data_IF_971571039743
#
_entry.id   IF_971571039743
#
_cell.length_a   1.000
_cell.length_b   1.000
_cell.length_c   1.000
_cell.angle_alpha   90.00
_cell.angle_beta   90.00
_cell.angle_gamma   90.00
#
_symmetry.space_group_name_H-M   'P 1'
#
loop_
_entity.id
_entity.type
_entity.pdbx_description
1 polymer ?
#
# COMPACT_ATOMS: atom_id res chain seq x y z
N UNK A 1 12.21 7.52 4.97
CA UNK A 1 12.49 6.58 5.97
C UNK A 1 13.18 5.87 6.75
N UNK A 2 13.71 5.92 7.93
CA UNK A 2 14.32 5.40 8.87
C UNK A 2 15.41 4.30 9.28
N UNK A 3 16.62 4.06 8.98
CA UNK A 3 16.60 2.60 9.91
C UNK A 3 16.91 2.57 11.27
N UNK A 4 16.23 1.81 11.97
CA UNK A 4 16.11 2.08 13.39
C UNK A 4 17.54 1.63 13.85
N UNK A 5 18.18 0.90 13.36
CA UNK A 5 19.95 0.41 13.77
C UNK A 5 20.86 1.54 14.11
N UNK A 6 20.77 2.02 15.57
CA UNK A 6 21.81 3.08 16.27
C UNK A 6 23.24 2.97 16.06
N UNK A 7 24.09 2.13 15.01
CA UNK A 7 24.93 1.93 14.17
C UNK A 7 24.90 2.31 13.04
N UNK A 8 23.80 2.57 12.35
CA UNK A 8 23.60 2.87 11.05
C UNK A 8 22.38 3.78 10.91
N UNK A 9 22.65 5.13 11.76
CA UNK A 9 21.42 6.13 11.70
C UNK A 9 21.12 7.30 10.21
N UNK A 10 20.65 6.11 9.39
CA UNK A 10 20.30 6.68 8.06
C UNK A 10 18.87 6.77 7.44
N UNK A 11 18.48 7.71 6.81
CA UNK A 11 17.47 8.07 6.13
C UNK A 11 17.97 8.00 4.73
N UNK A 12 16.60 6.96 4.28
CA UNK A 12 16.65 6.79 2.90
C UNK A 12 15.20 6.87 2.52
N UNK A 13 14.99 7.06 1.05
CA UNK A 13 13.63 7.22 0.22
C UNK A 13 12.71 5.50 -0.05
N UNK A 14 11.84 5.45 0.99
CA UNK A 14 10.71 4.47 0.11
C UNK A 14 10.64 4.67 -1.32
N UNK A 15 11.12 4.26 -2.24
CA UNK A 15 11.14 3.97 -3.45
C UNK A 15 10.05 2.94 -3.90
N UNK A 16 9.09 2.99 -4.91
CA UNK A 16 8.28 2.50 -5.64
C UNK A 16 8.91 0.71 -5.93
N UNK A 17 9.67 0.85 -5.88
CA UNK A 17 10.93 -0.50 -6.39
C UNK A 17 10.81 -1.33 -4.88
N UNK A 18 11.50 -0.66 -3.84
CA UNK A 18 11.50 -1.32 -2.38
C UNK A 18 10.12 -1.44 -1.96
N UNK A 19 9.19 -0.36 -2.21
CA UNK A 19 7.36 -0.49 -1.85
C UNK A 19 6.96 -2.13 -2.04
N UNK A 20 6.86 -2.23 -3.45
CA UNK A 20 6.40 -3.34 -4.01
C UNK A 20 6.82 -4.48 -3.99
N UNK A 21 8.68 -4.83 -4.16
CA UNK A 21 9.55 -5.74 -3.60
C UNK A 21 9.38 -6.30 -2.17
N UNK A 22 9.02 -5.82 -1.22
CA UNK A 22 8.55 -6.39 -0.14
C UNK A 22 6.84 -5.97 0.53
N UNK A 23 5.90 -6.88 0.08
CA UNK A 23 4.89 -6.52 0.00
C UNK A 23 4.34 -6.32 1.70
N UNK A 24 5.17 -7.70 2.63
CA UNK A 24 4.69 -7.63 4.02
C UNK A 24 5.19 -6.33 4.84
N UNK A 25 6.06 -5.74 4.50
CA UNK A 25 6.58 -4.07 5.29
C UNK A 25 8.06 -4.35 5.43
N UNK A 26 8.73 -5.79 5.30
CA UNK A 26 9.85 -6.31 5.80
C UNK A 26 11.35 -5.59 4.69
N UNK A 27 11.98 -4.83 4.99
CA UNK A 27 12.99 -4.06 4.33
C UNK A 27 14.21 -4.36 5.28
N UNK A 28 15.41 -4.21 4.51
CA UNK A 28 16.41 -4.45 4.42
C UNK A 28 17.37 -2.86 4.26
N UNK A 29 17.92 -2.88 5.16
CA UNK A 29 18.97 -1.17 5.16
C UNK A 29 20.15 -1.72 4.31
N UNK A 30 19.97 0.01 3.45
CA UNK A 30 20.96 -0.85 2.21
C UNK A 30 22.68 -0.68 2.84
N UNK A 31 22.49 0.34 3.74
CA UNK A 31 23.97 0.00 4.06
C UNK A 31 24.42 -0.50 5.43
N UNK A 32 23.85 -0.52 6.34
CA UNK A 32 24.43 -2.08 6.77
C UNK A 32 23.68 -3.55 6.98
N UNK A 33 22.75 -3.43 6.50
CA UNK A 33 21.81 -4.46 5.97
C UNK A 33 20.99 -4.82 7.34
N UNK A 34 20.64 -4.16 8.05
CA UNK A 34 19.90 -4.63 8.68
C UNK A 34 17.97 -4.92 8.93
N UNK A 35 17.50 -5.78 9.02
CA UNK A 35 16.30 -6.43 8.52
C UNK A 35 15.60 -5.35 9.82
N UNK A 36 14.18 -4.74 9.07
CA UNK A 36 13.57 -3.71 10.17
C UNK A 36 12.00 -4.16 9.31
N UNK A 37 11.32 -3.47 10.12
CA UNK A 37 9.62 -3.39 9.43
C UNK A 37 8.98 -2.08 9.75
N UNK A 38 8.06 -1.81 9.24
CA UNK A 38 6.87 -0.42 9.56
C UNK A 38 6.62 -0.83 10.77
N UNK A 39 6.64 -0.20 11.51
CA UNK A 39 5.41 -0.15 13.07
C UNK A 39 3.57 0.78 12.66
N UNK A 40 3.16 -0.43 11.76
CA UNK A 40 1.90 0.39 11.62
C UNK A 40 0.89 0.16 12.76
N UNK A 41 0.10 1.23 13.13
CA UNK A 41 -0.73 0.89 14.08
C UNK A 41 -2.08 0.63 13.63
N UNK A 42 -2.95 0.00 14.52
CA UNK A 42 -4.14 -0.93 14.42
C UNK A 42 -4.79 -0.07 13.53
N UNK A 43 -4.95 0.63 13.70
CA UNK A 43 -5.81 1.75 12.97
C UNK A 43 -5.79 1.53 11.37
N UNK A 44 -4.51 1.42 10.72
CA UNK A 44 -3.80 1.22 9.56
C UNK A 44 -4.56 0.04 9.20
N UNK A 45 -4.56 -0.86 9.45
CA UNK A 45 -5.62 -2.25 9.08
C UNK A 45 -7.09 -2.24 9.05
N UNK A 46 -7.49 -0.98 9.36
CA UNK A 46 -9.08 -0.63 9.79
C UNK A 46 -9.03 0.13 8.16
N UNK A 47 -8.44 0.57 8.55
CA UNK A 47 -8.28 1.78 7.43
C UNK A 47 -8.49 0.92 6.08
N UNK A 48 -7.22 0.15 5.49
CA UNK A 48 -7.44 -0.43 4.48
C UNK A 48 -8.99 -1.25 4.24
N UNK A 49 -8.90 -1.92 5.24
CA UNK A 49 -10.29 -2.99 5.03
C UNK A 49 -11.43 -2.26 4.74
N UNK A 50 -11.79 -0.94 5.19
CA UNK A 50 -12.96 0.19 5.23
C UNK A 50 -12.63 0.47 3.38
N UNK A 51 -11.58 0.88 2.99
CA UNK A 51 -11.53 1.00 1.59
C UNK A 51 -11.95 0.15 0.64
N UNK A 52 -10.76 -1.01 0.87
CA UNK A 52 -11.53 -1.98 0.26
C UNK A 52 -12.88 -2.69 0.28
N UNK A 53 -13.66 -2.97 1.72
CA UNK A 53 -14.69 -3.06 1.66
C UNK A 53 -15.76 -2.15 0.64
N UNK A 54 -15.36 -0.92 1.01
CA UNK A 54 -16.23 0.64 0.15
C UNK A 54 -16.16 -0.04 -1.22
N UNK A 55 -14.94 -0.19 -1.78
CA UNK A 55 -14.68 -0.24 -3.18
C UNK A 55 -15.62 -1.46 -3.87
N UNK A 56 -15.53 -2.48 -2.99
CA UNK A 56 -15.90 -3.86 -3.14
C UNK A 56 -17.62 -3.46 -3.62
N UNK A 57 -18.20 -3.11 -3.09
CA UNK A 57 -19.71 -2.66 -2.16
C UNK A 57 -20.25 -1.81 -3.87
N UNK A 58 -19.64 -0.53 -3.74
CA UNK A 58 -19.48 0.16 -4.91
C UNK A 58 -19.37 -0.74 -6.08
N UNK A 59 -18.45 -1.31 -6.44
CA UNK A 59 -18.32 -2.05 -7.88
C UNK A 59 -19.68 -3.11 -7.84
N UNK A 60 -20.00 -3.67 -6.94
CA UNK A 60 -21.14 -4.89 -7.02
C UNK A 60 -22.40 -4.19 -6.84
N UNK A 61 -22.79 -2.60 -6.59
CA UNK A 61 -23.93 -1.92 -7.21
C UNK A 61 -23.48 -1.68 -8.61
N UNK A 62 -22.69 -1.02 -8.99
CA UNK A 62 -22.87 -0.90 -10.21
C UNK A 62 -23.17 -2.04 -11.62
N UNK A 63 -22.52 -3.06 -10.74
CA UNK A 63 -22.38 -4.40 -11.70
C UNK A 63 -23.84 -4.67 -12.17
N UNK A 64 -24.58 -4.77 -10.84
CA UNK A 64 -25.98 -5.14 -10.80
C UNK A 64 -27.07 -4.46 -11.60
N UNK A 65 -26.15 -2.56 -11.98
CA UNK A 65 -27.17 -1.60 -12.39
C UNK A 65 -26.93 -1.56 -13.76
N UNK A 66 -25.32 -1.93 -14.00
CA UNK A 66 -24.80 -1.34 -15.62
C UNK A 66 -24.47 -2.45 -16.44
N UNK A 67 -24.55 -3.97 -16.19
CA UNK A 67 -23.62 -5.13 -15.88
C UNK A 67 -24.38 -5.65 -17.18
N UNK A 68 -25.11 -5.09 -18.13
CA UNK A 68 -25.48 -5.52 -19.77
C UNK A 68 -24.98 -4.30 -20.11
N UNK A 69 -24.40 -3.43 -20.26
CA UNK A 69 -23.72 -2.36 -21.23
C UNK A 69 -22.66 -3.34 -21.69
N UNK A 70 -22.77 -3.25 -23.33
CA UNK A 70 -21.58 -3.82 -24.05
C UNK A 70 -20.67 -2.58 -23.69
N UNK A 71 -19.33 -3.38 -23.08
CA UNK A 71 -18.15 -2.65 -22.52
C UNK A 71 -17.90 -1.81 -20.88
N UNK A 72 -19.20 -2.76 -20.46
CA UNK A 72 -19.22 -2.47 -18.77
C UNK A 72 -17.58 -3.42 -17.87
N UNK A 73 -17.32 -4.40 -18.72
CA UNK A 73 -16.20 -4.68 -18.35
C UNK A 73 -14.57 -3.90 -18.39
N UNK A 74 -14.87 -3.55 -19.43
CA UNK A 74 -13.46 -2.80 -20.19
C UNK A 74 -13.49 -1.84 -18.79
N UNK A 75 -14.68 -0.84 -19.14
CA UNK A 75 -14.56 0.30 -17.77
C UNK A 75 -13.75 -0.10 -16.68
N UNK A 76 -15.14 -1.10 -15.88
CA UNK A 76 -14.96 -1.59 -14.94
C UNK A 76 -12.92 -1.79 -14.61
N UNK A 77 -12.17 -2.52 -15.25
CA UNK A 77 -11.19 -2.94 -15.10
C UNK A 77 -10.18 -1.68 -15.05
N UNK A 78 -10.60 -0.78 -16.34
CA UNK A 78 -9.59 0.63 -16.15
C UNK A 78 -9.76 1.34 -14.97
N UNK A 79 -11.21 1.48 -14.12
CA UNK A 79 -11.61 2.26 -12.76
C UNK A 79 -10.80 1.08 -11.85
N UNK A 80 -10.56 -0.17 -12.01
CA UNK A 80 -10.00 -0.90 -11.18
C UNK A 80 -8.61 -0.69 -11.07
N UNK A 81 -7.77 -0.58 -11.88
CA UNK A 81 -6.55 -0.40 -12.03
C UNK A 81 -6.30 0.90 -11.60
N UNK A 82 -7.51 2.23 -12.32
CA UNK A 82 -6.76 3.42 -11.18
C UNK A 82 -7.20 3.65 -9.79
N UNK A 83 -8.16 2.88 -9.44
CA UNK A 83 -8.15 2.96 -8.00
C UNK A 83 -7.18 2.35 -7.20
N UNK A 84 -6.23 0.98 -7.74
CA UNK A 84 -5.18 0.20 -7.15
C UNK A 84 -3.95 1.15 -7.22
N UNK A 85 -3.92 1.72 -8.55
CA UNK A 85 -2.83 3.06 -8.49
C UNK A 85 -2.90 3.92 -7.27
N UNK A 86 -4.07 4.70 -7.45
CA UNK A 86 -4.35 5.40 -6.57
C UNK A 86 -4.30 5.23 -4.74
N UNK A 87 -4.88 4.37 -4.70
CA UNK A 87 -4.29 3.22 -3.18
C UNK A 87 -2.97 2.58 -3.05
N UNK A 88 -2.11 2.35 -3.98
CA UNK A 88 -0.95 2.15 -3.44
C UNK A 88 0.07 3.14 -3.20
N UNK A 89 -0.44 4.28 -4.20
CA UNK A 89 -0.02 5.57 -4.01
C UNK A 89 -0.07 6.30 -3.01
N UNK A 90 -1.01 6.25 -2.19
CA UNK A 90 -1.63 6.79 -0.90
C UNK A 90 -0.90 5.55 0.26
N UNK A 91 -0.89 4.43 0.20
CA UNK A 91 -0.28 3.21 1.27
C UNK A 91 0.98 4.14 1.53
N UNK A 92 1.59 3.83 0.03
CA UNK A 92 3.07 4.10 0.38
C UNK A 92 3.38 5.66 0.89
N UNK A 93 3.20 6.88 0.54
CA UNK A 93 3.08 7.99 0.93
C UNK A 93 3.07 7.76 2.66
N UNK A 94 1.77 7.02 3.56
CA UNK A 94 1.15 7.16 4.56
C UNK A 94 2.80 6.13 5.00
N UNK A 95 2.69 5.03 4.44
CA UNK A 95 4.12 4.27 4.90
C UNK A 95 4.98 4.84 4.78
N UNK A 96 5.73 5.67 4.66
CA UNK A 96 6.78 6.44 4.42
C UNK A 96 7.06 7.40 5.79
N UNK A 97 5.97 7.50 6.31
CA UNK A 97 5.77 8.38 7.25
C UNK A 97 5.94 7.37 8.84
N UNK A 98 5.59 6.52 8.65
CA UNK A 98 5.50 5.08 9.85
C UNK A 98 6.95 5.00 10.62
N UNK A 99 7.17 4.92 11.71
CA UNK A 99 8.71 4.19 12.74
C UNK A 99 8.63 3.26 12.20
N UNK A 100 10.44 3.19 12.03
CA UNK A 100 10.64 1.51 11.95
C UNK A 100 10.97 1.37 13.13
N UNK A 101 10.94 -0.40 12.71
CA UNK A 101 11.66 -1.38 14.37
C UNK A 101 12.66 -2.42 13.62
N UNK A 102 13.50 -2.75 14.41
CA UNK A 102 13.96 -4.03 13.59
C UNK A 102 13.33 -5.02 13.89
N UNK A 103 13.43 -5.88 13.22
CA UNK A 103 12.69 -6.99 12.44
C UNK A 103 13.61 -8.91 13.16
#
# INVERSE_FOLDING_TARGET
>A
MKCPNTDCDIDFELTWSRYFNNPLGRFNCPECSAKFKFQRPFTYYLWIIAICLGFFILISIMQRLCGEISNFKLLYLMVTILYMAIMFSIDRSIESKYPTKLR
#
